data_IF_546845288654
#
_entry.id   IF_546845288654
#
_cell.length_a   1.000
_cell.length_b   1.000
_cell.length_c   1.000
_cell.angle_alpha   90.00
_cell.angle_beta   90.00
_cell.angle_gamma   90.00
#
_symmetry.space_group_name_H-M   'P 1'
#
loop_
_entity.id
_entity.type
_entity.pdbx_description
1 polymer ?
#
# COMPACT_ATOMS: atom_id res chain seq x y z
N UNK A 1 5.44 50.85 33.36
CA UNK A 1 4.19 50.00 33.29
C UNK A 1 4.76 49.18 32.32
N UNK A 2 4.60 47.61 32.25
CA UNK A 2 5.19 46.75 31.25
C UNK A 2 3.45 46.23 30.85
N UNK A 3 3.18 46.67 29.28
CA UNK A 3 1.84 45.91 28.68
C UNK A 3 1.65 44.39 29.00
N UNK A 4 1.02 43.87 30.16
CA UNK A 4 0.99 42.84 30.23
C UNK A 4 -0.09 42.15 28.86
N UNK A 5 0.66 41.48 28.05
CA UNK A 5 0.26 40.69 26.91
C UNK A 5 -0.73 39.25 27.69
N UNK A 6 -1.65 39.71 27.88
CA UNK A 6 -2.74 38.78 28.01
C UNK A 6 -2.63 37.53 26.84
N UNK A 7 -2.34 36.09 27.09
CA UNK A 7 -2.19 35.28 25.82
C UNK A 7 -3.94 34.54 26.10
N UNK A 8 -4.47 34.79 25.37
CA UNK A 8 -5.68 34.70 24.77
C UNK A 8 -5.87 32.84 24.55
N UNK A 9 -6.06 32.25 25.61
CA UNK A 9 -5.95 30.87 25.08
C UNK A 9 -4.75 30.41 24.66
N UNK A 10 -3.84 30.02 26.12
CA UNK A 10 -2.13 29.22 25.81
C UNK A 10 -2.48 27.61 25.53
N UNK A 11 -3.76 27.06 25.11
CA UNK A 11 -3.95 25.85 25.26
C UNK A 11 -4.19 25.56 23.19
N UNK A 12 -4.86 26.80 22.89
CA UNK A 12 -5.11 26.10 21.20
C UNK A 12 -3.94 25.83 20.74
N UNK A 13 -2.60 26.51 20.83
CA UNK A 13 -1.62 26.50 20.21
C UNK A 13 -1.07 24.50 20.79
N UNK A 14 -1.11 24.40 21.86
CA UNK A 14 -0.66 22.95 22.29
C UNK A 14 -1.93 22.24 21.28
N UNK A 15 -3.09 22.38 21.86
CA UNK A 15 -4.31 21.51 20.97
C UNK A 15 -4.19 21.47 19.55
N UNK A 16 -4.02 22.36 18.84
CA UNK A 16 -2.95 22.66 16.79
C UNK A 16 -2.61 21.65 17.22
N UNK A 17 -1.33 21.35 17.61
CA UNK A 17 -0.09 20.90 17.60
C UNK A 17 -0.01 19.32 17.93
N UNK A 18 -0.96 18.95 18.88
CA UNK A 18 -1.68 17.54 19.23
C UNK A 18 -2.27 17.15 18.10
N UNK A 19 -3.25 17.47 17.13
CA UNK A 19 -4.11 17.24 16.24
C UNK A 19 -3.10 17.16 14.85
N UNK A 20 -2.14 18.17 14.74
CA UNK A 20 -1.23 17.71 13.74
C UNK A 20 -0.48 16.77 13.77
N UNK A 21 0.08 16.16 15.29
CA UNK A 21 0.49 15.19 15.58
C UNK A 21 -0.26 13.86 15.13
N UNK A 22 -1.41 13.86 15.39
CA UNK A 22 -2.23 12.78 14.83
C UNK A 22 -2.23 12.48 13.15
N UNK A 23 -2.30 13.60 12.64
CA UNK A 23 -2.47 13.56 11.22
C UNK A 23 -0.80 12.59 10.53
N UNK A 24 0.18 13.34 11.84
CA UNK A 24 1.31 12.54 11.57
C UNK A 24 1.44 11.20 11.40
N UNK A 25 1.00 10.89 12.25
CA UNK A 25 0.80 9.63 13.29
C UNK A 25 0.95 7.90 12.57
N UNK A 26 1.85 7.25 12.60
CA UNK A 26 1.66 5.97 12.56
C UNK A 26 0.63 5.18 11.84
N UNK A 27 -0.47 5.34 12.39
CA UNK A 27 -1.81 4.84 12.27
C UNK A 27 -2.40 5.77 10.47
N UNK A 28 -2.01 7.21 11.01
CA UNK A 28 -2.74 7.40 9.53
C UNK A 28 -1.70 7.30 8.36
N UNK A 29 -0.31 7.13 8.88
CA UNK A 29 0.93 6.76 7.79
C UNK A 29 0.65 5.52 6.98
N UNK A 30 -0.11 4.57 7.78
CA UNK A 30 0.17 3.01 7.49
C UNK A 30 -1.30 3.27 6.48
N UNK A 31 -1.97 3.46 7.47
CA UNK A 31 -3.69 3.72 6.34
C UNK A 31 -3.90 4.40 4.91
N UNK A 32 -2.64 5.34 4.95
CA UNK A 32 -2.86 6.54 3.69
C UNK A 32 -1.53 4.94 2.63
N UNK A 33 -0.79 4.65 3.25
CA UNK A 33 0.48 3.73 2.67
C UNK A 33 -0.62 2.32 2.12
N UNK A 34 -1.86 1.21 2.95
CA UNK A 34 -2.22 0.98 2.68
C UNK A 34 -3.19 0.82 1.51
N UNK A 35 -4.13 2.86 1.44
CA UNK A 35 -4.64 2.78 0.72
C UNK A 35 -4.17 3.08 -0.69
N UNK A 36 -3.19 3.48 -1.23
CA UNK A 36 -2.32 3.37 -2.20
C UNK A 36 -1.90 2.00 -2.40
N UNK A 37 -1.49 0.97 -1.70
CA UNK A 37 -0.79 -0.16 -1.99
C UNK A 37 -2.14 -1.15 -2.84
N UNK A 38 -3.57 -0.56 -2.15
CA UNK A 38 -4.90 -1.14 -2.85
C UNK A 38 -4.94 -0.70 -3.97
N UNK A 39 -5.03 0.19 -4.50
CA UNK A 39 -5.09 0.41 -6.15
C UNK A 39 -3.77 -0.28 -7.17
N UNK A 40 -2.86 -0.07 -6.26
CA UNK A 40 -1.92 -0.83 -7.18
C UNK A 40 -2.31 -2.29 -7.42
N UNK A 41 -2.65 -2.74 -5.87
CA UNK A 41 -2.92 -4.65 -5.83
C UNK A 41 -4.13 -5.02 -6.66
N UNK A 42 -5.13 -4.06 -6.76
CA UNK A 42 -6.19 -4.13 -7.95
C UNK A 42 -5.57 -4.40 -9.26
N UNK A 43 -4.96 -3.62 -9.73
CA UNK A 43 -4.02 -3.37 -11.33
C UNK A 43 -3.27 -4.61 -11.37
N UNK A 44 -2.21 -5.19 -10.56
CA UNK A 44 -1.28 -6.24 -10.13
C UNK A 44 -2.35 -7.04 -10.83
N UNK A 45 -3.40 -7.29 -9.90
CA UNK A 45 -3.88 -8.79 -9.83
C UNK A 45 -4.86 -8.85 -10.86
N UNK A 46 -5.45 -7.30 -11.96
CA UNK A 46 -6.41 -7.70 -13.08
C UNK A 46 -5.00 -8.30 -14.09
N UNK A 47 -4.10 -7.75 -14.02
CA UNK A 47 -2.69 -8.12 -15.10
C UNK A 47 -1.83 -9.84 -14.73
N UNK A 48 -2.24 -9.84 -13.41
CA UNK A 48 -1.86 -11.07 -13.11
C UNK A 48 -2.48 -12.64 -14.36
N UNK A 49 -1.18 -13.17 -15.06
CA UNK A 49 -2.46 -14.00 -16.13
C UNK A 49 -2.71 -15.20 -15.27
N UNK A 50 -3.73 -16.02 -16.20
CA UNK A 50 -4.26 -16.79 -15.59
C UNK A 50 -4.16 -18.06 -16.27
N UNK A 51 -3.72 -19.03 -15.99
CA UNK A 51 -2.92 -20.88 -17.17
C UNK A 51 -4.53 -21.11 -18.00
N UNK A 52 -4.48 -21.10 -19.49
CA UNK A 52 -5.79 -21.82 -19.77
C UNK A 52 -5.94 -23.60 -19.23
N UNK A 53 -5.51 -24.01 -18.54
CA UNK A 53 -6.26 -25.58 -17.97
C UNK A 53 -5.49 -25.65 -16.61
N UNK A 54 -6.14 -26.58 -16.04
CA UNK A 54 -6.23 -27.21 -14.88
C UNK A 54 -4.83 -28.65 -15.19
N UNK A 55 -3.30 -28.50 -14.37
CA UNK A 55 -2.99 -29.84 -14.46
C UNK A 55 -3.10 -30.41 -12.98
N UNK A 56 -2.23 -32.25 -13.44
CA UNK A 56 -2.30 -32.42 -12.01
C UNK A 56 -0.34 -32.79 -11.87
N UNK A 57 -0.05 -32.41 -10.53
CA UNK A 57 1.48 -32.85 -10.29
C UNK A 57 1.29 -33.56 -8.89
N UNK A 58 2.17 -34.37 -9.20
CA UNK A 58 2.36 -35.33 -7.65
C UNK A 58 0.98 -35.24 -6.49
N UNK A 59 -0.22 -35.69 -7.89
CA UNK A 59 -1.23 -36.04 -7.49
C UNK A 59 -1.79 -34.97 -6.34
N UNK A 60 -1.25 -33.57 -6.79
CA UNK A 60 -2.44 -32.59 -6.23
C UNK A 60 -2.78 -31.75 -7.62
N UNK A 61 -3.93 -31.91 -8.05
CA UNK A 61 -4.73 -30.59 -8.99
C UNK A 61 -4.51 -29.25 -8.64
N UNK A 62 -3.96 -28.47 -9.52
CA UNK A 62 -3.60 -28.01 -9.61
C UNK A 62 -4.68 -26.03 -10.87
N UNK A 63 -5.62 -25.65 -10.12
CA UNK A 63 -6.58 -24.92 -10.45
C UNK A 63 -5.54 -23.33 -11.23
N UNK A 64 -5.88 -23.23 -12.50
CA UNK A 64 -6.00 -21.75 -13.14
C UNK A 64 -6.00 -20.73 -12.01
N UNK A 65 -5.05 -20.02 -11.94
CA UNK A 65 -5.37 -18.98 -11.63
C UNK A 65 -4.89 -18.27 -10.31
N UNK A 66 -3.87 -19.37 -9.36
CA UNK A 66 -3.59 -19.39 -8.36
C UNK A 66 -2.59 -18.66 -8.12
N UNK A 67 -1.84 -17.80 -9.05
CA UNK A 67 -1.26 -16.55 -9.17
C UNK A 67 -2.04 -15.21 -8.93
N UNK A 68 -3.25 -15.26 -9.41
CA UNK A 68 -4.01 -14.02 -9.44
C UNK A 68 -5.12 -14.35 -8.19
N UNK A 69 -5.03 -15.27 -7.55
CA UNK A 69 -5.53 -14.82 -6.46
C UNK A 69 -4.45 -14.88 -4.80
N UNK A 70 -3.35 -15.19 -5.34
CA UNK A 70 -2.06 -15.01 -4.25
C UNK A 70 -1.36 -13.92 -4.32
N UNK A 71 -1.83 -12.41 -5.13
CA UNK A 71 -1.65 -11.65 -4.92
C UNK A 71 -1.62 -11.23 -3.88
N UNK A 72 -1.20 -9.97 -2.87
CA UNK A 72 -1.40 -9.61 -1.50
C UNK A 72 -0.59 -8.18 -1.56
N UNK A 73 -1.17 -7.97 -0.29
CA UNK A 73 -0.43 -6.43 0.17
C UNK A 73 0.41 -6.91 1.43
N UNK A 74 1.79 -7.07 1.38
CA UNK A 74 2.30 -7.17 3.23
C UNK A 74 3.01 -6.12 3.41
N UNK A 75 3.20 -5.97 4.49
CA UNK A 75 3.86 -4.75 5.42
C UNK A 75 4.96 -5.22 6.09
N UNK A 76 5.96 -4.12 4.70
CA UNK A 76 7.57 -3.95 4.89
C UNK A 76 8.21 -3.53 6.08
N UNK A 77 8.27 -4.43 6.99
CA UNK A 77 8.91 -3.86 8.67
C UNK A 77 10.33 -3.62 8.22
N UNK A 78 11.50 -4.04 7.55
CA UNK A 78 12.58 -3.74 7.51
C UNK A 78 12.66 -2.38 6.65
N UNK A 79 11.72 -2.12 5.19
CA UNK A 79 11.88 -0.69 4.69
C UNK A 79 10.93 0.12 5.71
N UNK A 80 9.97 -0.02 6.71
CA UNK A 80 9.47 0.93 7.58
C UNK A 80 9.87 1.50 8.57
N UNK A 81 9.84 2.66 9.03
CA UNK A 81 10.61 3.64 10.14
C UNK A 81 9.38 4.34 10.89
N UNK A 82 9.74 3.50 12.30
CA UNK A 82 8.23 3.93 13.05
C UNK A 82 8.57 5.47 13.07
N UNK A 83 7.20 5.94 13.21
CA UNK A 83 6.50 7.34 13.40
C UNK A 83 6.78 7.77 11.81
N UNK A 84 7.88 7.31 11.04
CA UNK A 84 7.93 8.40 9.75
C UNK A 84 8.17 7.56 8.35
N UNK A 85 8.14 6.31 8.50
CA UNK A 85 7.45 5.76 7.17
C UNK A 85 7.12 4.89 7.18
N UNK A 86 5.23 3.86 6.24
CA UNK A 86 5.01 2.66 6.57
C UNK A 86 5.16 2.04 4.98
N UNK A 87 6.08 1.55 5.10
CA UNK A 87 6.55 0.56 3.46
C UNK A 87 5.21 -0.52 3.26
N UNK A 88 4.68 -0.96 2.44
CA UNK A 88 3.86 -2.47 1.87
C UNK A 88 4.13 -2.37 0.34
N UNK A 89 4.48 -3.66 0.38
CA UNK A 89 5.08 -4.69 -1.09
C UNK A 89 3.22 -5.26 -1.28
N UNK A 90 3.39 -5.12 -2.95
CA UNK A 90 2.36 -5.70 -3.73
C UNK A 90 3.07 -6.74 -4.18
N UNK A 91 3.03 -8.03 -3.65
CA UNK A 91 3.96 -9.06 -4.45
C UNK A 91 2.89 -10.31 -3.99
N UNK A 92 3.36 -11.26 -4.36
CA UNK A 92 2.51 -12.84 -3.87
C UNK A 92 2.25 -13.70 -2.75
N UNK A 93 1.68 -14.44 -2.49
CA UNK A 93 1.88 -15.79 -1.41
C UNK A 93 2.59 -16.77 -1.74
N UNK A 94 3.64 -16.96 -0.59
CA UNK A 94 4.67 -18.20 -0.85
C UNK A 94 4.09 -19.48 -1.95
N UNK A 95 2.54 -19.86 -1.62
CA UNK A 95 2.35 -20.68 -2.62
C UNK A 95 2.16 -20.26 -4.25
N UNK A 96 2.38 -19.38 -4.60
CA UNK A 96 2.52 -18.94 -5.87
C UNK A 96 3.92 -18.35 -6.28
N UNK A 97 5.40 -19.12 -5.73
CA UNK A 97 6.41 -18.70 -5.85
C UNK A 97 6.83 -18.39 -7.68
N UNK A 98 6.64 -19.11 -8.35
CA UNK A 98 6.27 -19.29 -9.95
C UNK A 98 6.02 -17.40 -10.62
N UNK A 99 5.24 -16.99 -9.77
CA UNK A 99 5.16 -15.96 -10.03
C UNK A 99 6.11 -15.07 -10.56
N UNK A 100 7.36 -15.47 -10.40
CA UNK A 100 9.03 -15.04 -10.31
C UNK A 100 9.27 -15.44 -11.59
N UNK A 101 8.99 -16.02 -11.68
CA UNK A 101 9.27 -16.95 -13.70
C UNK A 101 8.18 -16.25 -14.52
N UNK A 102 6.84 -16.28 -13.94
CA UNK A 102 6.10 -14.94 -14.97
C UNK A 102 6.55 -13.96 -15.10
N UNK A 103 6.28 -12.75 -14.07
CA UNK A 103 7.30 -11.87 -14.50
C UNK A 103 8.45 -11.33 -15.38
N UNK A 104 9.35 -12.31 -15.23
CA UNK A 104 10.48 -12.71 -15.46
C UNK A 104 10.80 -13.17 -16.92
N UNK A 105 10.31 -14.53 -16.76
CA UNK A 105 10.42 -15.15 -18.11
C UNK A 105 11.23 -16.48 -17.11
N UNK A 106 11.52 -16.88 -18.66
CA UNK A 106 12.54 -18.25 -18.27
C UNK A 106 13.40 -18.63 -19.49
N UNK A 107 14.63 -19.37 -19.98
CA UNK A 107 15.37 -19.79 -21.00
C UNK A 107 14.09 -20.68 -22.27
N UNK A 108 13.29 -21.18 -21.31
CA UNK A 108 12.09 -21.65 -22.21
C UNK A 108 10.61 -21.16 -22.52
N UNK A 109 10.33 -19.81 -22.11
CA UNK A 109 8.96 -19.02 -21.90
C UNK A 109 9.23 -17.82 -21.44
N UNK A 110 8.27 -17.23 -22.41
CA UNK A 110 8.59 -15.46 -22.14
C UNK A 110 8.05 -14.74 -20.96
N UNK A 111 8.55 -13.52 -20.95
CA UNK A 111 8.34 -12.89 -19.93
C UNK A 111 6.84 -12.28 -19.79
N UNK A 112 5.62 -12.57 -18.87
CA UNK A 112 4.65 -11.94 -18.93
C UNK A 112 4.51 -10.56 -17.51
N UNK A 113 5.23 -9.79 -18.06
CA UNK A 113 5.20 -8.72 -16.53
C UNK A 113 3.92 -7.92 -16.09
N UNK A 114 3.58 -8.06 -15.09
CA UNK A 114 2.29 -7.99 -14.33
C UNK A 114 2.51 -7.04 -13.18
N UNK A 115 3.42 -7.22 -12.54
CA UNK A 115 3.65 -6.07 -11.32
C UNK A 115 4.40 -4.71 -11.91
N UNK A 116 5.82 -4.60 -12.50
CA UNK A 116 5.97 -3.38 -12.92
C UNK A 116 4.83 -2.02 -14.04
N UNK A 117 4.34 -3.28 -14.89
CA UNK A 117 3.26 -2.40 -15.77
C UNK A 117 1.85 -2.16 -14.82
N UNK A 118 1.77 -2.99 -13.74
CA UNK A 118 0.57 -2.61 -13.17
C UNK A 118 0.73 -1.37 -11.91
N UNK A 119 1.77 -0.95 -11.48
CA UNK A 119 2.74 -0.09 -10.82
C UNK A 119 2.51 1.07 -11.44
N UNK A 120 3.17 0.90 -12.72
CA UNK A 120 3.25 2.34 -13.35
C UNK A 120 2.02 2.75 -13.96
N UNK A 121 1.00 1.82 -14.44
CA UNK A 121 -0.37 2.23 -14.27
C UNK A 121 -0.64 3.25 -13.55
N UNK A 122 -1.17 2.96 -12.22
CA UNK A 122 -1.68 3.24 -10.93
C UNK A 122 -0.77 4.01 -10.58
N UNK A 123 0.48 4.39 -10.45
CA UNK A 123 1.40 5.18 -9.58
C UNK A 123 0.26 6.77 -9.19
N UNK A 124 0.31 7.51 -9.91
CA UNK A 124 -0.54 8.54 -10.00
C UNK A 124 -1.79 8.48 -9.02
N UNK A 125 -2.70 7.28 -9.69
CA UNK A 125 -3.74 7.47 -8.37
C UNK A 125 -3.54 6.64 -7.50
N UNK A 126 -2.58 5.97 -7.08
CA UNK A 126 -2.43 5.72 -5.54
C UNK A 126 -1.78 6.63 -4.54
N UNK A 127 -0.94 7.62 -5.49
CA UNK A 127 -0.53 8.80 -4.90
C UNK A 127 -1.90 9.41 -4.00
N UNK A 128 -2.96 9.46 -5.18
CA UNK A 128 -3.97 10.95 -5.28
C UNK A 128 -4.94 9.79 -3.80
N UNK A 129 -5.20 8.37 -3.69
CA UNK A 129 -5.46 7.63 -2.54
C UNK A 129 -4.65 8.03 -1.14
N UNK A 130 -3.24 7.83 -1.03
CA UNK A 130 -2.90 8.14 -0.30
C UNK A 130 -3.34 9.14 0.37
N UNK A 131 -2.61 10.79 -0.26
CA UNK A 131 -3.42 12.24 -0.01
C UNK A 131 -4.69 12.37 0.32
N UNK A 132 -5.94 11.49 -0.44
CA UNK A 132 -6.98 11.69 0.11
C UNK A 132 -7.37 11.30 1.68
N UNK A 133 -6.53 10.03 2.20
CA UNK A 133 -6.55 9.42 3.54
C UNK A 133 -5.92 10.07 4.50
N UNK A 134 -4.87 10.75 4.37
CA UNK A 134 -3.97 12.12 4.88
C UNK A 134 -5.21 13.04 4.65
N UNK A 135 -5.66 13.68 3.83
CA UNK A 135 -6.55 15.02 4.26
C UNK A 135 -7.75 14.48 4.96
N UNK A 136 -8.79 13.60 4.59
CA UNK A 136 -9.61 13.06 5.26
C UNK A 136 -8.95 12.66 6.96
N UNK A 137 -7.91 12.35 7.52
CA UNK A 137 -7.15 12.56 8.83
C UNK A 137 -6.97 13.65 9.14
N UNK A 138 -6.43 14.59 8.19
CA UNK A 138 -6.78 16.02 8.81
C UNK A 138 -7.98 17.07 9.03
N UNK A 139 -8.64 16.71 8.49
CA UNK A 139 -9.91 17.28 8.89
C UNK A 139 -10.67 16.87 9.80
N UNK A 140 -10.59 15.15 10.38
CA UNK A 140 -11.41 14.86 11.46
C UNK A 140 -10.24 15.62 12.85
N UNK A 141 -8.97 15.01 12.43
CA UNK A 141 -8.31 16.05 13.65
C UNK A 141 -8.78 17.75 13.72
N UNK A 142 -9.03 18.35 12.29
CA UNK A 142 -9.99 19.70 12.59
C UNK A 142 -10.67 19.62 13.16
N UNK A 143 -11.91 19.20 12.82
CA UNK A 143 -13.42 19.16 13.79
C UNK A 143 -13.43 18.59 15.25
N UNK A 144 -11.88 17.97 15.58
CA UNK A 144 -11.46 18.13 17.41
C UNK A 144 -11.38 19.30 17.67
#
# INVERSE_FOLDING_TARGET
MAKRTTIENPKALSDYLDRMETVGSESTLRQAAVAGARVVHKEVRLRAPVGAKAYERKGTKHTPGTLKRSILIAYDRENSIEGKLATYLVTWSKDAFYGYFVEHGTSKAAAHPFLRPGYDAKKQEAVKAMIGVIQEKAKEAARG
#
